data_IF_963130605855
#
_entry.id   IF_963130605855
#
_cell.length_a   1.000
_cell.length_b   1.000
_cell.length_c   1.000
_cell.angle_alpha   90.00
_cell.angle_beta   90.00
_cell.angle_gamma   90.00
#
_symmetry.space_group_name_H-M   'P 1'
#
loop_
_entity.id
_entity.type
_entity.pdbx_description
1 polymer ?
#
# COMPACT_ATOMS: atom_id res chain seq x y z
N UNK A 1 16.01 -25.88 -24.19
CA UNK A 1 14.48 -25.09 -24.08
C UNK A 1 14.74 -24.78 -22.51
N UNK A 2 14.98 -23.24 -22.12
CA UNK A 2 14.70 -22.77 -21.19
C UNK A 2 13.37 -21.96 -20.86
N UNK A 3 12.52 -22.45 -19.95
CA UNK A 3 11.41 -22.32 -19.39
C UNK A 3 11.76 -21.34 -18.52
N UNK A 4 10.98 -19.38 -19.15
CA UNK A 4 11.20 -18.82 -18.56
C UNK A 4 9.84 -18.80 -17.62
N UNK A 5 9.99 -19.37 -16.48
CA UNK A 5 9.16 -18.95 -15.40
C UNK A 5 8.57 -17.41 -15.12
N UNK A 6 7.60 -16.95 -15.87
CA UNK A 6 6.98 -15.49 -15.77
C UNK A 6 6.16 -15.49 -14.62
N UNK A 7 5.95 -14.50 -13.57
CA UNK A 7 5.56 -14.31 -12.88
C UNK A 7 4.73 -13.19 -12.67
N UNK A 8 3.84 -12.37 -12.22
CA UNK A 8 3.19 -12.07 -12.26
C UNK A 8 3.00 -11.27 -10.94
N UNK A 9 3.53 -9.90 -10.78
CA UNK A 9 3.44 -9.24 -9.45
C UNK A 9 2.15 -9.46 -8.59
N UNK A 10 2.44 -9.56 -7.21
CA UNK A 10 1.42 -9.56 -6.16
C UNK A 10 1.66 -8.79 -5.10
N UNK A 11 0.32 -7.74 -4.34
CA UNK A 11 0.87 -6.89 -3.11
C UNK A 11 0.75 -7.66 -2.30
N UNK A 12 1.95 -6.97 -1.35
CA UNK A 12 1.96 -7.74 0.22
C UNK A 12 0.87 -7.33 0.90
N UNK A 13 1.03 -7.76 2.11
CA UNK A 13 -0.44 -6.96 2.91
C UNK A 13 0.01 -5.84 3.11
N UNK A 14 -1.32 -4.99 3.65
CA UNK A 14 -0.90 -3.82 3.79
C UNK A 14 -0.38 -3.66 4.85
N UNK A 15 0.44 -2.19 5.18
CA UNK A 15 1.49 -1.48 6.20
C UNK A 15 0.33 -1.57 7.53
N UNK A 16 0.78 -0.88 7.87
CA UNK A 16 0.33 0.11 9.71
C UNK A 16 -0.38 0.85 8.90
N UNK A 17 -1.35 1.65 9.24
CA UNK A 17 -1.85 3.05 8.76
C UNK A 17 -0.85 3.89 10.01
N UNK A 18 -0.38 5.02 8.75
CA UNK A 18 0.85 6.18 9.41
C UNK A 18 -0.05 7.09 10.47
N UNK A 19 0.44 7.93 11.02
CA UNK A 19 -0.11 8.63 12.35
C UNK A 19 -0.61 9.37 11.25
N UNK A 20 -1.94 10.02 11.79
CA UNK A 20 -3.12 11.02 11.37
C UNK A 20 -2.16 12.25 11.03
N UNK A 21 -2.85 13.09 10.40
CA UNK A 21 -2.10 13.98 9.80
C UNK A 21 -2.10 15.30 10.58
N UNK A 22 -2.88 15.38 11.82
CA UNK A 22 -3.43 16.43 13.13
C UNK A 22 -3.17 15.68 14.14
N UNK A 23 -3.11 16.51 15.28
CA UNK A 23 -2.72 16.11 16.44
C UNK A 23 -4.52 15.93 17.37
N UNK A 24 -5.02 16.82 16.60
CA UNK A 24 -6.67 17.30 16.83
C UNK A 24 -7.23 17.52 16.02
N UNK A 25 -9.07 16.59 16.15
CA UNK A 25 -9.71 17.71 15.37
C UNK A 25 -9.80 16.15 14.32
N UNK A 26 -10.25 16.48 12.89
CA UNK A 26 -10.15 15.58 12.10
C UNK A 26 -9.57 14.99 11.27
N UNK A 27 -8.16 14.89 10.68
CA UNK A 27 -7.52 14.29 9.61
C UNK A 27 -7.63 13.36 8.91
N UNK A 28 -6.40 13.38 8.01
CA UNK A 28 -6.14 12.01 7.34
C UNK A 28 -5.04 11.28 7.67
N UNK A 29 -5.17 9.47 7.41
CA UNK A 29 -3.87 8.95 7.80
C UNK A 29 -3.85 7.73 6.03
N UNK A 30 -2.28 7.51 6.43
CA UNK A 30 -2.01 7.20 5.04
C UNK A 30 -1.74 5.43 5.31
N UNK A 31 -1.76 4.30 4.49
CA UNK A 31 -1.37 3.00 4.49
C UNK A 31 -1.03 3.03 2.73
N UNK A 32 0.31 2.34 2.99
CA UNK A 32 1.12 1.69 1.57
C UNK A 32 1.13 0.05 1.96
N UNK A 33 1.28 -0.44 0.46
CA UNK A 33 1.91 -1.58 0.24
C UNK A 33 2.49 -1.77 -1.11
N UNK A 34 3.26 -3.06 -1.27
CA UNK A 34 4.28 -3.18 -2.05
C UNK A 34 4.49 -4.31 -3.12
N UNK A 35 4.41 -3.93 -4.50
CA UNK A 35 4.47 -5.29 -5.00
C UNK A 35 5.23 -5.87 -4.81
N UNK A 36 5.61 -6.87 -4.21
CA UNK A 36 6.41 -7.93 -3.84
C UNK A 36 6.01 -9.41 -3.40
N UNK A 37 5.25 -9.52 -3.59
CA UNK A 37 4.49 -10.95 -2.99
C UNK A 37 4.07 -12.29 -3.97
N UNK A 38 4.00 -12.35 -5.01
CA UNK A 38 5.45 -12.52 -5.16
C UNK A 38 5.76 -10.92 -5.36
N UNK A 39 7.11 -10.59 -6.31
CA UNK A 39 7.64 -9.81 -7.16
C UNK A 39 7.78 -10.14 -8.29
N UNK A 40 7.15 -8.85 -9.90
CA UNK A 40 7.37 -9.59 -10.93
C UNK A 40 8.63 -9.67 -11.29
N UNK A 41 8.47 -10.59 -12.59
CA UNK A 41 9.66 -10.98 -13.22
C UNK A 41 9.63 -9.61 -14.32
N UNK A 42 10.91 -9.66 -15.50
CA UNK A 42 10.66 -9.10 -16.23
C UNK A 42 9.90 -8.86 -17.00
N UNK A 43 9.51 -9.87 -17.37
CA UNK A 43 8.01 -10.04 -18.34
C UNK A 43 6.94 -10.30 -17.87
N UNK A 44 6.79 -9.92 -16.42
CA UNK A 44 5.53 -10.13 -15.42
C UNK A 44 4.97 -9.11 -15.56
N UNK A 45 3.30 -8.62 -15.32
CA UNK A 45 2.45 -7.68 -15.21
C UNK A 45 2.98 -7.29 -13.54
N UNK A 46 2.70 -5.88 -13.60
CA UNK A 46 2.78 -4.95 -12.73
C UNK A 46 1.65 -5.47 -11.48
N UNK A 47 1.83 -4.83 -9.97
CA UNK A 47 0.76 -5.40 -9.70
C UNK A 47 -0.34 -4.51 -9.71
N UNK A 48 -1.61 -4.66 -10.08
CA UNK A 48 -2.61 -3.51 -10.40
C UNK A 48 -3.02 -3.08 -9.31
N UNK A 49 -3.79 -1.75 -9.17
CA UNK A 49 -4.48 -1.12 -8.33
C UNK A 49 -3.49 0.11 -7.46
N UNK A 50 -4.14 1.08 -6.82
CA UNK A 50 -2.73 1.62 -6.33
C UNK A 50 -2.02 1.21 -4.55
N UNK A 51 -0.59 1.57 -4.76
CA UNK A 51 0.04 0.94 -3.48
C UNK A 51 -0.54 2.16 -2.54
N UNK A 52 -0.89 2.91 -2.23
CA UNK A 52 -1.31 3.81 -1.18
C UNK A 52 -2.92 3.64 -0.88
N UNK A 53 -3.44 4.38 0.42
CA UNK A 53 -4.65 3.93 0.49
C UNK A 53 -4.85 5.04 1.81
N UNK A 54 -6.21 5.78 2.05
CA UNK A 54 -6.45 6.59 2.67
C UNK A 54 -7.34 7.00 3.32
N UNK A 55 -7.38 7.11 4.94
CA UNK A 55 -8.51 6.77 5.80
C UNK A 55 -8.84 7.99 6.45
N UNK A 56 -9.93 8.64 7.01
CA UNK A 56 -10.03 9.55 7.55
C UNK A 56 -9.60 8.99 9.36
N UNK A 57 -8.82 10.26 9.84
CA UNK A 57 -8.89 9.86 11.44
C UNK A 57 -9.52 11.27 12.48
N UNK A 58 -9.98 10.47 13.57
CA UNK A 58 -10.84 11.83 14.23
C UNK A 58 -9.61 11.33 15.73
N UNK A 59 -9.34 12.50 15.99
CA UNK A 59 -7.71 13.03 17.36
C UNK A 59 -9.33 13.22 18.13
N UNK A 60 -8.86 13.93 19.16
CA UNK A 60 -9.06 15.09 20.33
C UNK A 60 -9.80 16.02 19.86
N UNK A 61 -10.59 16.73 20.23
CA UNK A 61 -11.09 17.85 19.52
C UNK A 61 -9.80 18.76 20.35
N UNK A 62 -9.59 19.84 19.13
CA UNK A 62 -8.97 21.34 18.94
C UNK A 62 -9.67 21.98 20.47
N UNK A 63 -8.60 22.53 21.03
CA UNK A 63 -8.82 23.38 22.53
C UNK A 63 -9.04 25.15 21.49
#
# INVERSE_FOLDING_TARGET
MFYMCIKDGGWSTWGSWQSCSVTCGVGRRLMSRICSNPSPTIYGKACEGNSEAFDVCVNRPCE
#
